data_IF_031882186601
#
_entry.id   IF_031882186601
#
_cell.length_a   1.000
_cell.length_b   1.000
_cell.length_c   1.000
_cell.angle_alpha   90.00
_cell.angle_beta   90.00
_cell.angle_gamma   90.00
#
_symmetry.space_group_name_H-M   'P 1'
#
loop_
_entity.id
_entity.type
_entity.pdbx_description
1 polymer ?
#
# COMPACT_ATOMS: atom_id res chain seq x y z
N UNK A 1 -20.02 -7.24 -17.43
CA UNK A 1 -19.40 -8.13 -17.79
C UNK A 1 -17.72 -8.34 -17.66
N UNK A 2 -17.32 -7.08 -18.69
CA UNK A 2 -15.63 -6.92 -18.35
C UNK A 2 -15.52 -5.64 -17.78
N UNK A 3 -16.51 -4.61 -18.06
CA UNK A 3 -16.15 -3.64 -17.33
C UNK A 3 -16.28 -3.56 -15.57
N UNK A 4 -17.04 -4.20 -15.14
CA UNK A 4 -17.10 -4.59 -13.67
C UNK A 4 -16.37 -5.30 -13.40
N UNK A 5 -15.17 -6.19 -13.96
CA UNK A 5 -14.39 -6.80 -13.75
C UNK A 5 -13.12 -6.11 -12.96
N UNK A 6 -12.88 -5.36 -14.45
CA UNK A 6 -11.60 -3.99 -14.43
C UNK A 6 -12.13 -3.00 -12.94
N UNK A 7 -12.96 -2.64 -12.56
CA UNK A 7 -13.24 -1.82 -11.94
C UNK A 7 -12.72 -2.95 -10.72
N UNK A 8 -13.41 -3.45 -9.98
CA UNK A 8 -13.27 -4.77 -8.98
C UNK A 8 -12.03 -4.62 -8.69
N UNK A 9 -11.30 -4.87 -9.77
CA UNK A 9 -9.68 -4.78 -9.25
C UNK A 9 -9.03 -4.01 -9.61
N UNK A 10 -9.61 -2.57 -10.03
CA UNK A 10 -8.97 -1.23 -9.76
C UNK A 10 -9.00 -1.00 -8.30
N UNK A 11 -10.49 -1.09 -7.68
CA UNK A 11 -10.87 -1.02 -6.80
C UNK A 11 -10.29 -1.63 -5.25
N UNK A 12 -9.77 -3.06 -5.43
CA UNK A 12 -9.06 -4.01 -4.90
C UNK A 12 -7.22 -3.18 -4.71
N UNK A 13 -7.43 -3.08 -5.50
CA UNK A 13 -5.50 -2.33 -5.72
C UNK A 13 -5.60 -1.28 -4.85
N UNK A 14 -6.36 -0.31 -5.26
CA UNK A 14 -6.82 0.73 -4.26
C UNK A 14 -6.53 0.82 -2.54
N UNK A 15 -7.51 -0.52 -2.27
CA UNK A 15 -7.80 -1.06 -0.97
C UNK A 15 -6.66 -1.14 -0.44
N UNK A 16 -5.72 -2.09 -1.22
CA UNK A 16 -4.29 -2.95 -0.64
C UNK A 16 -3.51 -1.33 -0.44
N UNK A 17 -3.21 -0.90 -1.75
CA UNK A 17 -2.33 0.52 -1.52
C UNK A 17 -2.54 1.16 0.22
N UNK A 18 -3.99 1.54 0.37
CA UNK A 18 -4.19 2.04 1.35
C UNK A 18 -4.03 1.57 2.29
N UNK A 19 -3.71 0.35 2.33
CA UNK A 19 -3.63 -0.63 3.54
C UNK A 19 -2.00 -0.23 3.95
N UNK A 20 -1.22 -0.93 2.96
CA UNK A 20 0.20 -0.47 2.76
C UNK A 20 0.70 0.58 3.64
N UNK A 21 0.27 1.62 2.97
CA UNK A 21 0.03 3.16 3.58
C UNK A 21 0.59 3.08 4.98
N UNK A 22 -1.06 2.73 5.17
CA UNK A 22 -1.62 2.97 6.69
C UNK A 22 -0.56 2.08 7.74
N UNK A 23 -0.20 0.81 7.01
CA UNK A 23 0.52 -0.01 7.90
C UNK A 23 2.17 0.85 7.66
N UNK A 24 2.56 1.53 7.19
CA UNK A 24 3.71 2.20 7.53
C UNK A 24 3.37 3.02 8.32
N UNK A 25 2.67 4.18 8.22
CA UNK A 25 2.38 4.92 9.63
C UNK A 25 2.15 4.45 10.87
N UNK A 26 2.14 3.52 11.57
CA UNK A 26 1.86 2.44 11.89
C UNK A 26 3.50 2.29 13.02
N UNK A 27 4.45 2.34 11.83
CA UNK A 27 5.92 2.03 12.15
C UNK A 27 6.27 3.09 12.97
N UNK A 28 6.97 3.30 14.12
CA UNK A 28 7.49 4.29 15.16
C UNK A 28 8.83 4.85 14.23
N UNK A 29 9.61 4.02 13.74
CA UNK A 29 11.12 4.66 12.94
C UNK A 29 10.35 5.44 11.65
N UNK A 30 9.56 4.86 10.77
CA UNK A 30 8.62 5.78 9.87
C UNK A 30 8.06 6.69 10.22
N UNK A 31 7.76 7.54 11.21
CA UNK A 31 6.69 7.94 11.83
C UNK A 31 7.53 9.46 12.20
N UNK A 32 9.09 8.65 13.08
CA UNK A 32 10.03 9.94 13.40
C UNK A 32 10.34 10.38 12.45
N UNK A 33 10.55 9.91 11.13
CA UNK A 33 11.23 10.91 9.87
C UNK A 33 10.38 11.94 9.25
N UNK A 34 11.56 13.20 8.74
CA UNK A 34 10.33 14.35 8.30
C UNK A 34 9.69 13.49 7.15
N UNK A 35 8.68 14.67 6.90
CA UNK A 35 7.51 14.53 5.84
C UNK A 35 8.03 14.25 4.73
N UNK A 36 9.22 15.26 4.57
CA UNK A 36 9.91 14.59 3.14
C UNK A 36 10.91 13.44 3.10
N UNK A 37 11.08 13.22 3.84
CA UNK A 37 12.01 11.49 3.84
C UNK A 37 10.72 10.66 3.81
N UNK A 38 9.91 10.58 4.65
CA UNK A 38 8.81 9.57 4.69
C UNK A 38 8.03 9.76 3.03
N UNK A 39 7.86 10.81 2.54
CA UNK A 39 7.27 10.43 0.92
C UNK A 39 8.56 10.11 -0.13
N UNK A 40 9.79 10.49 0.26
CA UNK A 40 10.94 9.93 -0.07
C UNK A 40 10.72 8.09 -0.89
N UNK A 41 10.57 7.35 0.97
CA UNK A 41 10.58 6.19 1.55
C UNK A 41 9.71 5.61 0.54
N UNK A 42 8.48 6.49 0.74
CA UNK A 42 7.11 5.57 0.01
C UNK A 42 7.39 5.49 -1.41
N UNK A 43 7.99 6.76 -1.91
CA UNK A 43 7.93 6.84 -3.54
C UNK A 43 9.33 5.39 -4.22
N UNK A 44 10.14 5.32 -3.10
CA UNK A 44 11.10 3.99 -3.29
C UNK A 44 10.48 2.86 -2.74
N UNK A 45 9.79 2.58 -2.24
CA UNK A 45 9.18 1.49 -1.59
C UNK A 45 7.89 0.82 -1.67
N UNK A 46 7.05 1.57 -2.48
CA UNK A 46 5.52 1.43 -1.95
C UNK A 46 5.08 0.17 -3.23
N UNK A 47 5.90 -0.62 -4.18
CA UNK A 47 6.00 -1.49 -4.90
C UNK A 47 6.12 -2.43 -3.89
N UNK A 48 7.27 -2.73 -3.14
CA UNK A 48 7.47 -3.85 -2.58
C UNK A 48 6.63 -3.83 -1.09
N UNK A 49 6.28 -2.92 -1.06
CA UNK A 49 5.16 -2.77 0.42
C UNK A 49 3.58 -3.35 0.05
N UNK A 50 3.21 -2.66 -1.54
CA UNK A 50 2.25 -2.91 -2.14
C UNK A 50 2.07 -4.71 -2.53
N UNK A 51 3.02 -5.29 -3.16
CA UNK A 51 3.18 -6.40 -3.18
C UNK A 51 3.09 -7.79 -1.58
N UNK A 52 4.33 -6.90 -0.50
CA UNK A 52 3.63 -7.59 0.55
C UNK A 52 2.39 -7.39 0.97
N UNK A 53 1.39 -6.78 0.86
CA UNK A 53 0.23 -6.21 1.66
C UNK A 53 -0.35 -7.09 0.71
N UNK A 54 -0.35 -7.23 -0.75
CA UNK A 54 -1.56 -8.33 -1.49
C UNK A 54 -1.44 -9.73 -0.98
N UNK A 55 0.14 -9.98 -0.80
CA UNK A 55 0.38 -11.52 -0.32
C UNK A 55 -0.23 -11.65 0.96
N UNK A 56 -0.32 -10.58 1.76
CA UNK A 56 -0.69 -11.06 3.22
C UNK A 56 -2.35 -11.33 3.30
N UNK A 57 -3.24 -10.67 1.89
CA UNK A 57 -4.14 -10.52 1.75
C UNK A 57 -4.75 -11.83 0.97
N UNK A 58 -3.71 -12.49 0.83
CA UNK A 58 -4.29 -13.60 -0.41
C UNK A 58 -4.48 -15.03 0.64
N UNK A 59 -3.79 -14.83 1.77
CA UNK A 59 -3.16 -16.10 3.03
C UNK A 59 -4.14 -15.80 4.53
N UNK A 60 -4.99 -14.39 4.34
CA UNK A 60 -6.09 -14.23 5.54
C UNK A 60 -7.38 -14.97 4.79
#
# INVERSE_FOLDING_TARGET
SVIEHQFDAHESAARILFNAINWAKTVPAFVSLSNHDQLSLLEEGWRDLFILTAAEQQFS
#
